data_IF_410009818631
#
_entry.id   IF_410009818631
#
_cell.length_a   1.000
_cell.length_b   1.000
_cell.length_c   1.000
_cell.angle_alpha   90.00
_cell.angle_beta   90.00
_cell.angle_gamma   90.00
#
_symmetry.space_group_name_H-M   'P 1'
#
loop_
_entity.id
_entity.type
_entity.pdbx_description
1 polymer ?
#
# COMPACT_ATOMS: atom_id res chain seq x y z
N UNK A 1 14.66 -6.68 5.34
CA UNK A 1 14.33 -5.76 4.51
C UNK A 1 12.32 -6.36 3.37
N UNK A 2 11.77 -6.18 3.96
CA UNK A 2 10.60 -6.66 3.49
C UNK A 2 9.97 -6.05 2.01
N UNK A 3 10.73 -6.67 0.67
CA UNK A 3 9.53 -6.61 -0.89
C UNK A 3 8.34 -6.84 -0.27
N UNK A 4 7.17 -5.79 -0.11
CA UNK A 4 5.79 -6.46 -0.84
C UNK A 4 6.34 -7.28 -1.75
N UNK A 5 6.13 -8.91 -1.55
CA UNK A 5 5.34 -9.34 -3.06
C UNK A 5 3.70 -9.32 -2.74
N UNK A 6 3.23 -8.12 -2.46
CA UNK A 6 2.03 -7.70 -3.47
C UNK A 6 2.30 -8.30 -4.99
N UNK A 7 2.10 -9.50 -4.98
CA UNK A 7 2.41 -9.33 -6.76
C UNK A 7 2.50 -8.47 -7.54
N UNK A 8 3.87 -8.26 -7.79
CA UNK A 8 4.43 -6.95 -8.56
C UNK A 8 3.58 -6.48 -9.87
N UNK A 9 2.98 -7.75 -10.23
CA UNK A 9 1.95 -8.16 -11.62
C UNK A 9 0.37 -7.07 -11.05
N UNK A 10 0.00 -6.77 -9.77
CA UNK A 10 -0.93 -6.08 -9.74
C UNK A 10 -0.64 -4.43 -9.64
N UNK A 11 0.59 -4.09 -9.42
CA UNK A 11 1.01 -2.68 -9.52
C UNK A 11 0.97 -2.15 -11.04
N UNK A 12 1.38 -2.71 -11.88
CA UNK A 12 2.67 -2.54 -12.79
C UNK A 12 1.23 -2.37 -14.17
N UNK A 13 1.33 -3.47 -14.46
CA UNK A 13 0.23 -3.83 -15.29
C UNK A 13 -1.25 -3.93 -15.62
N UNK A 14 -1.97 -3.64 -14.32
CA UNK A 14 -3.28 -3.39 -13.83
C UNK A 14 -3.75 -2.13 -14.21
N UNK A 15 -3.16 -1.48 -14.29
CA UNK A 15 -3.90 0.08 -14.49
C UNK A 15 -2.97 0.80 -15.93
N UNK A 16 -2.81 0.16 -16.51
CA UNK A 16 -2.09 0.99 -17.79
C UNK A 16 -2.99 1.11 -18.93
N UNK A 17 -3.99 0.47 -19.28
CA UNK A 17 -5.06 0.50 -20.15
C UNK A 17 -6.14 0.77 -19.37
N UNK A 18 -6.07 1.84 -18.22
CA UNK A 18 -7.79 2.38 -17.82
C UNK A 18 -7.62 3.86 -18.06
N UNK A 19 -8.40 4.29 -18.02
CA UNK A 19 -9.14 5.60 -18.47
C UNK A 19 -8.61 6.19 -17.35
N UNK A 20 -8.00 7.87 -17.77
CA UNK A 20 -7.44 8.69 -17.01
C UNK A 20 -7.93 9.18 -15.86
N UNK A 21 -9.48 9.26 -15.62
CA UNK A 21 -10.11 9.28 -14.59
C UNK A 21 -9.70 8.45 -13.51
N UNK A 22 -9.81 7.21 -13.85
CA UNK A 22 -9.50 5.85 -12.91
C UNK A 22 -8.02 6.35 -12.39
N UNK A 23 -7.43 6.71 -13.08
CA UNK A 23 -5.95 6.62 -12.57
C UNK A 23 -5.55 7.75 -11.49
N UNK A 24 -6.30 8.79 -12.24
CA UNK A 24 -6.30 9.78 -11.21
C UNK A 24 -6.68 9.57 -10.13
N UNK A 25 -8.15 9.09 -9.96
CA UNK A 25 -8.68 8.75 -8.81
C UNK A 25 -7.66 7.44 -7.87
N UNK A 26 -7.06 6.73 -9.11
CA UNK A 26 -6.27 5.76 -7.91
C UNK A 26 -5.61 6.26 -6.98
N UNK A 27 -4.52 7.24 -7.99
CA UNK A 27 -3.33 8.35 -7.55
C UNK A 27 -3.70 9.19 -6.22
N UNK A 28 -4.99 9.46 -6.43
CA UNK A 28 -5.41 9.88 -4.90
C UNK A 28 -6.14 9.48 -3.75
N UNK A 29 -6.70 8.50 -4.09
CA UNK A 29 -6.75 6.89 -2.97
C UNK A 29 -5.14 6.79 -2.49
N UNK A 30 -4.38 6.56 -3.34
CA UNK A 30 -2.97 5.91 -2.61
C UNK A 30 -2.20 6.63 -1.86
N UNK A 31 -2.73 8.40 -2.70
CA UNK A 31 -1.60 9.92 -1.60
C UNK A 31 -2.73 9.80 -0.14
N UNK A 32 -3.98 9.89 -0.07
CA UNK A 32 -4.80 9.87 0.73
C UNK A 32 -4.50 8.44 2.24
N UNK A 33 -4.67 7.43 1.28
CA UNK A 33 -3.59 6.26 2.30
C UNK A 33 -2.40 6.64 2.94
N UNK A 34 -1.53 7.18 2.41
CA UNK A 34 -0.29 7.76 2.96
C UNK A 34 -0.37 8.77 3.87
N UNK A 35 -0.93 9.58 3.53
CA UNK A 35 -1.00 10.86 3.92
C UNK A 35 -1.65 10.92 5.61
N UNK A 36 -3.07 10.33 5.80
CA UNK A 36 -3.82 10.38 6.89
C UNK A 36 -3.57 9.89 7.97
N UNK A 37 -2.48 9.43 8.06
CA UNK A 37 -1.68 9.18 9.50
C UNK A 37 -0.72 10.79 10.00
N UNK A 38 -0.50 11.16 9.05
CA UNK A 38 0.76 12.66 8.96
C UNK A 38 1.82 11.81 9.07
N UNK A 39 2.72 10.87 9.00
CA UNK A 39 3.73 10.39 8.81
C UNK A 39 4.38 9.52 7.85
N UNK A 40 4.72 10.02 6.61
CA UNK A 40 5.38 9.23 5.86
C UNK A 40 6.39 8.43 5.36
N UNK A 41 6.57 7.02 6.09
CA UNK A 41 7.78 6.14 6.34
C UNK A 41 8.02 5.93 4.99
N UNK A 42 9.35 5.45 4.79
CA UNK A 42 10.22 4.83 3.46
C UNK A 42 9.45 3.98 2.73
N UNK A 43 8.35 3.30 3.40
CA UNK A 43 8.43 1.85 2.54
C UNK A 43 6.45 2.58 2.00
N UNK A 44 6.18 3.50 2.56
CA UNK A 44 4.90 4.02 2.09
C UNK A 44 5.18 5.07 0.70
N UNK A 45 6.32 5.77 1.26
CA UNK A 45 7.10 6.71 -0.21
C UNK A 45 7.12 5.60 -1.40
N UNK A 46 7.26 4.18 -1.29
CA UNK A 46 7.13 3.76 -2.49
C UNK A 46 5.98 3.40 -3.34
N UNK A 47 4.54 3.67 -2.61
CA UNK A 47 3.38 3.19 -3.19
C UNK A 47 3.51 4.44 -3.51
N UNK A 48 3.32 5.58 -2.92
CA UNK A 48 3.52 7.26 -3.77
C UNK A 48 4.51 7.10 -5.01
N UNK A 49 5.40 6.17 -5.38
CA UNK A 49 6.30 5.93 -6.41
C UNK A 49 5.82 5.78 -7.34
N UNK A 50 5.08 4.33 -7.14
CA UNK A 50 4.01 3.61 -8.04
C UNK A 50 3.02 4.90 -8.80
N UNK A 51 2.31 5.45 -7.43
CA UNK A 51 1.30 5.92 -8.01
C UNK A 51 1.84 7.30 -9.00
N UNK A 52 2.86 7.52 -8.80
CA UNK A 52 3.08 8.91 -9.71
C UNK A 52 3.92 8.13 -11.00
N UNK A 53 3.89 6.83 -10.80
CA UNK A 53 3.91 6.17 -12.20
C UNK A 53 2.72 6.21 -13.23
N UNK A 54 1.70 6.42 -12.37
CA UNK A 54 0.31 6.52 -13.36
C UNK A 54 0.03 7.44 -13.79
N UNK A 55 0.70 8.35 -13.38
CA UNK A 55 0.44 10.28 -14.25
C UNK A 55 1.01 10.24 -15.36
N UNK A 56 0.46 11.36 -16.34
CA UNK A 56 0.70 11.39 -17.64
C UNK A 56 1.76 12.82 -17.82
N UNK A 57 1.45 13.63 -17.29
CA UNK A 57 2.55 14.69 -16.66
C UNK A 57 3.05 15.42 -15.65
N UNK A 58 4.35 16.03 -16.15
CA UNK A 58 5.12 16.41 -14.89
C UNK A 58 4.24 17.23 -14.19
N UNK A 59 3.14 17.89 -14.38
CA UNK A 59 2.62 18.92 -13.74
C UNK A 59 1.35 18.32 -12.81
N UNK A 60 1.15 17.44 -12.89
CA UNK A 60 0.01 16.28 -12.16
C UNK A 60 1.34 15.63 -10.80
N UNK A 61 2.65 14.98 -11.47
CA UNK A 61 3.34 15.19 -10.39
C UNK A 61 3.66 16.39 -9.05
N UNK A 62 3.69 17.44 -9.83
CA UNK A 62 4.44 17.91 -9.06
C UNK A 62 3.33 18.82 -7.97
N UNK A 63 1.76 18.84 -8.60
CA UNK A 63 0.81 19.18 -7.83
C UNK A 63 0.96 18.04 -6.70
N UNK A 64 0.32 16.82 -6.76
CA UNK A 64 0.53 15.98 -6.19
C UNK A 64 1.46 15.79 -4.73
N UNK A 65 2.58 15.71 -5.46
CA UNK A 65 4.05 15.94 -4.09
C UNK A 65 3.80 16.85 -3.78
N UNK A 66 3.00 18.39 -4.49
CA UNK A 66 2.98 19.45 -3.32
C UNK A 66 1.93 19.14 -2.05
N UNK A 67 0.66 18.54 -2.64
CA UNK A 67 -0.40 18.19 -1.86
C UNK A 67 0.50 17.41 -1.04
N UNK A 68 0.73 16.87 -0.98
CA UNK A 68 1.64 15.72 0.00
C UNK A 68 2.30 15.63 1.35
N UNK A 69 2.67 16.89 0.50
CA UNK A 69 3.95 17.90 1.71
C UNK A 69 2.91 18.86 2.51
N UNK A 70 2.14 19.23 1.88
CA UNK A 70 0.97 20.10 2.35
C UNK A 70 0.16 19.55 3.45
N UNK A 71 0.14 18.48 3.63
CA UNK A 71 -0.85 17.11 3.66
C UNK A 71 -2.85 17.17 3.86
N UNK A 72 -2.82 17.76 2.36
CA UNK A 72 -4.22 17.93 2.02
C UNK A 72 -4.92 17.06 1.46
N UNK A 73 -5.62 16.69 2.15
CA UNK A 73 -6.11 14.99 1.91
C UNK A 73 -7.00 15.37 0.93
N UNK A 74 -7.07 14.84 -0.53
CA UNK A 74 -8.15 15.06 -1.10
C UNK A 74 -9.64 14.46 -0.88
N UNK A 75 -10.35 14.76 -1.59
CA UNK A 75 -12.01 14.55 -1.42
C UNK A 75 -12.30 12.80 -2.27
N UNK A 76 -11.97 11.75 -1.28
CA UNK A 76 -12.34 10.50 -2.54
C UNK A 76 -13.80 10.47 -2.56
N UNK A 77 -14.71 10.52 -4.18
CA UNK A 77 -15.57 10.83 -4.10
C UNK A 77 -15.75 9.38 -5.14
N UNK A 78 -17.22 8.98 -5.12
CA UNK A 78 -17.28 7.95 -6.12
C UNK A 78 -17.01 8.14 -7.51
N UNK A 79 -16.77 6.54 -8.11
CA UNK A 79 -15.68 6.40 -9.55
C UNK A 79 -16.72 4.83 -9.78
N UNK A 80 -17.28 5.16 -10.82
CA UNK A 80 -17.35 3.82 -11.78
C UNK A 80 -16.63 3.35 -12.39
N UNK A 81 -16.19 2.13 -11.91
CA UNK A 81 -15.63 0.93 -13.38
C UNK A 81 -16.23 -0.35 -12.72
N UNK A 82 -15.70 -1.42 -13.72
CA UNK A 82 -15.95 -2.84 -13.66
C UNK A 82 -15.89 -3.17 -12.43
N UNK A 83 -16.68 -4.33 -12.03
CA UNK A 83 -16.68 -4.85 -10.36
C UNK A 83 -15.25 -5.61 -9.73
N UNK A 84 -14.41 -6.11 -11.25
CA UNK A 84 -12.99 -6.76 -11.30
C UNK A 84 -12.37 -5.73 -11.17
N UNK A 85 -12.16 -5.06 -11.69
CA UNK A 85 -11.11 -3.58 -11.41
C UNK A 85 -11.54 -2.90 -10.08
N UNK A 86 -12.75 -2.90 -9.64
CA UNK A 86 -13.02 -2.15 -8.17
C UNK A 86 -12.24 -3.38 -7.46
N UNK A 87 -12.46 -3.69 -6.96
CA UNK A 87 -11.94 -5.27 -6.41
C UNK A 87 -10.56 -5.28 -6.56
N UNK A 88 -9.98 -5.61 -7.67
CA UNK A 88 -8.53 -5.77 -7.55
C UNK A 88 -7.60 -3.87 -6.93
N UNK A 89 -8.49 -3.27 -7.64
CA UNK A 89 -8.04 -1.58 -6.96
C UNK A 89 -7.80 -1.95 -5.12
N UNK A 90 -9.51 -2.26 -4.63
CA UNK A 90 -9.57 -2.67 -3.43
C UNK A 90 -8.32 -3.24 -2.21
N UNK A 91 -8.05 -4.33 -3.40
CA UNK A 91 -6.84 -4.99 -2.52
C UNK A 91 -5.36 -4.31 -2.82
N UNK A 92 -5.42 -3.59 -3.62
CA UNK A 92 -4.18 -2.86 -3.77
C UNK A 92 -3.96 -1.84 -2.65
N UNK A 93 -5.43 -1.00 -2.62
CA UNK A 93 -4.97 0.01 -1.42
C UNK A 93 -5.12 -0.66 -0.08
N UNK A 94 -5.92 -1.66 0.25
CA UNK A 94 -5.81 -2.47 1.40
C UNK A 94 -4.07 -2.87 1.55
N UNK A 95 -3.48 -3.73 0.75
CA UNK A 95 -1.91 -4.06 0.83
C UNK A 95 -1.43 -2.63 1.20
N UNK A 96 -1.71 -1.58 0.50
CA UNK A 96 -0.50 -0.16 0.76
C UNK A 96 -0.87 0.44 2.32
N UNK A 97 -1.96 0.19 2.55
CA UNK A 97 -2.59 0.55 3.86
C UNK A 97 -1.65 -0.13 5.11
N UNK A 98 -1.32 -1.23 5.02
CA UNK A 98 -0.84 -2.13 5.47
C UNK A 98 0.84 -2.45 5.61
N UNK A 99 1.63 -1.44 4.73
CA UNK A 99 2.85 -1.87 4.22
C UNK A 99 4.01 -1.25 5.65
N UNK A 100 3.63 -0.44 6.32
CA UNK A 100 4.28 -0.11 7.37
C UNK A 100 4.34 -1.32 8.75
N UNK A 101 3.21 -2.35 8.51
CA UNK A 101 3.49 -3.65 9.42
C UNK A 101 2.28 -3.19 10.86
N UNK A 102 1.10 -1.90 10.37
CA UNK A 102 0.35 -1.40 11.21
C UNK A 102 -0.91 -1.31 10.49
N UNK A 103 -2.04 -1.30 11.20
CA UNK A 103 -3.38 -0.73 10.29
C UNK A 103 -3.56 0.24 11.04
N UNK A 104 -4.03 1.42 11.00
CA UNK A 104 -4.12 2.54 11.94
C UNK A 104 -5.62 2.99 11.92
N UNK A 105 -6.56 3.26 12.93
CA UNK A 105 -7.80 3.86 13.04
C UNK A 105 -7.86 4.42 11.88
N UNK A 106 -7.55 5.90 10.94
CA UNK A 106 -7.74 6.93 9.92
C UNK A 106 -7.22 5.96 8.98
N UNK A 107 -6.31 5.27 8.43
CA UNK A 107 -6.56 4.26 7.64
C UNK A 107 -7.32 3.37 7.43
N UNK A 108 -7.81 2.55 8.47
CA UNK A 108 -8.66 1.88 8.01
C UNK A 108 -10.29 2.53 8.19
N UNK A 109 -10.58 4.03 8.29
CA UNK A 109 -11.89 4.40 8.39
C UNK A 109 -11.70 5.03 6.73
N UNK A 110 -10.62 5.30 6.27
CA UNK A 110 -10.54 6.02 4.71
C UNK A 110 -10.45 4.87 3.57
N UNK A 111 -10.16 3.76 4.31
CA UNK A 111 -10.24 2.54 3.40
C UNK A 111 -11.36 1.91 2.65
N UNK A 112 -12.58 2.00 4.35
CA UNK A 112 -13.67 2.08 3.96
C UNK A 112 -14.39 2.88 3.30
N UNK A 113 -14.28 4.02 3.51
CA UNK A 113 -14.77 5.25 2.44
C UNK A 113 -14.38 4.98 0.96
N UNK A 114 -12.85 4.24 0.92
CA UNK A 114 -12.63 4.08 -0.92
C UNK A 114 -13.51 2.87 -0.75
N UNK A 115 -13.43 1.25 -0.41
CA UNK A 115 -14.34 0.21 -0.87
C UNK A 115 -16.11 0.71 -1.07
N UNK A 116 -16.85 1.84 -0.25
CA UNK A 116 -17.93 2.65 -0.54
C UNK A 116 -18.08 3.13 -1.98
N UNK A 117 -16.92 3.87 -2.13
CA UNK A 117 -16.80 5.04 -3.31
C UNK A 117 -16.75 4.28 -4.31
N UNK A 118 -15.85 2.51 -4.87
CA UNK A 118 -15.98 1.69 -5.31
C UNK A 118 -17.46 0.97 -5.67
N UNK A 119 -18.01 1.42 -5.07
CA UNK A 119 -19.14 0.41 -4.75
C UNK A 119 -19.84 -0.81 -4.25
N UNK A 120 -18.45 -1.08 -3.67
CA UNK A 120 -18.36 -2.43 -2.96
C UNK A 120 -19.02 -2.55 -2.05
N UNK A 121 -19.47 -3.80 -1.85
CA UNK A 121 -20.33 -4.41 -0.63
C UNK A 121 -19.49 -4.10 1.11
N UNK A 122 -20.34 -4.03 1.57
CA UNK A 122 -19.63 -3.73 3.32
C UNK A 122 -18.57 -5.46 3.80
N UNK A 123 -19.78 -6.52 3.08
CA UNK A 123 -18.96 -7.74 3.56
C UNK A 123 -17.94 -7.70 3.12
N UNK A 124 -18.04 -7.38 1.36
CA UNK A 124 -16.69 -7.78 0.71
C UNK A 124 -15.37 -6.82 1.45
N UNK A 125 -16.22 -5.72 1.93
CA UNK A 125 -14.97 -4.69 2.31
C UNK A 125 -13.94 -4.92 3.51
N UNK A 126 -15.29 -5.43 4.30
CA UNK A 126 -14.38 -6.04 5.85
C UNK A 126 -13.48 -7.07 5.36
N UNK A 127 -13.85 -8.05 4.52
CA UNK A 127 -13.17 -9.45 4.45
C UNK A 127 -11.66 -9.25 3.48
N UNK A 128 -11.75 -8.05 2.89
CA UNK A 128 -10.51 -7.96 2.38
C UNK A 128 -10.01 -6.61 3.04
N UNK A 129 -10.13 -6.11 3.99
CA UNK A 129 -9.43 -5.68 5.01
C UNK A 129 -8.94 -6.43 6.33
N UNK A 130 -9.68 -7.41 6.61
CA UNK A 130 -9.19 -8.71 7.38
C UNK A 130 -8.07 -9.22 6.19
N UNK A 131 -8.08 -9.48 5.56
CA UNK A 131 -7.07 -10.31 4.64
C UNK A 131 -6.19 -9.57 4.85
N UNK A 132 -6.11 -8.24 4.58
CA UNK A 132 -4.50 -7.37 5.00
C UNK A 132 -3.93 -7.58 5.96
N UNK A 133 -4.72 -7.16 7.27
CA UNK A 133 -4.19 -7.51 8.65
C UNK A 133 -3.75 -8.93 8.83
N UNK A 134 -4.36 -10.25 8.12
CA UNK A 134 -3.66 -11.02 8.27
C UNK A 134 -2.11 -11.38 7.61
N UNK A 135 -2.06 -11.04 6.29
CA UNK A 135 -0.91 -10.87 5.32
C UNK A 135 0.18 -10.29 6.16
N UNK A 136 0.03 -9.17 7.11
CA UNK A 136 0.56 -8.38 7.57
C UNK A 136 1.51 -9.06 8.63
N UNK A 137 0.82 -10.00 9.27
CA UNK A 137 0.87 -10.88 10.50
C UNK A 137 1.95 -11.83 10.04
N UNK A 138 1.36 -12.39 8.98
CA UNK A 138 2.26 -13.63 8.10
C UNK A 138 3.82 -13.10 7.83
N UNK A 139 3.82 -11.72 7.16
CA UNK A 139 4.85 -11.11 6.89
C UNK A 139 5.84 -10.61 7.92
N UNK A 140 5.54 -10.05 9.01
CA UNK A 140 5.89 -9.35 10.32
C UNK A 140 6.82 -11.36 10.67
N UNK A 141 6.17 -12.05 11.01
CA UNK A 141 6.05 -13.33 11.73
C UNK A 141 7.80 -13.71 10.57
N UNK A 142 7.28 -14.38 9.68
CA UNK A 142 8.52 -14.81 8.05
C UNK A 142 9.56 -13.92 8.58
N UNK A 143 9.71 -12.80 8.62
CA UNK A 143 10.81 -11.28 9.09
C UNK A 143 11.54 -11.75 10.45
N UNK A 144 10.60 -11.75 11.51
CA UNK A 144 11.30 -12.19 12.46
C UNK A 144 11.86 -13.73 12.53
N UNK A 145 11.23 -14.75 11.89
CA UNK A 145 12.08 -16.22 12.06
C UNK A 145 13.67 -15.92 11.32
N UNK A 146 13.42 -14.99 9.85
CA UNK A 146 14.48 -14.88 9.01
C UNK A 146 15.46 -14.10 9.87
N UNK A 147 15.41 -13.08 10.43
CA UNK A 147 16.18 -12.56 11.13
C UNK A 147 16.54 -13.31 12.23
N UNK A 148 15.77 -14.37 13.00
CA UNK A 148 16.82 -15.17 13.48
C UNK A 148 17.81 -15.96 13.38
N UNK A 149 17.09 -16.89 11.53
CA UNK A 149 18.05 -17.42 11.32
C UNK A 149 19.35 -17.15 10.83
N UNK A 150 19.16 -15.57 11.02
CA UNK A 150 20.97 -14.53 10.16
C UNK A 150 21.37 -14.57 11.46
N UNK A 151 21.24 -14.30 12.76
CA UNK A 151 21.36 -14.15 14.14
C UNK A 151 22.03 -15.41 14.25
N UNK A 152 21.41 -16.98 14.36
CA UNK A 152 22.37 -18.16 14.13
C UNK A 152 23.25 -18.05 13.26
N UNK A 153 22.80 -17.95 12.53
CA UNK A 153 24.79 -17.89 11.36
C UNK A 153 25.43 -17.24 11.58
N UNK A 154 25.29 -15.61 12.13
CA UNK A 154 26.82 -15.13 12.78
C UNK A 154 26.64 -15.61 13.97
N UNK A 155 26.47 -15.49 14.99
CA UNK A 155 26.99 -17.09 15.75
C UNK A 155 27.66 -17.95 15.47
N UNK A 156 27.63 -18.93 14.59
CA UNK A 156 28.26 -19.96 14.41
C UNK A 156 29.18 -19.52 13.51
N UNK A 157 29.35 -18.24 12.81
CA UNK A 157 30.85 -18.00 12.17
C UNK A 157 31.91 -17.34 13.20
N UNK A 158 30.65 -16.09 14.22
CA UNK A 158 32.05 -15.70 15.34
C UNK A 158 32.53 -16.83 16.14
N UNK A 159 31.65 -18.01 16.25
CA UNK A 159 32.55 -19.33 17.47
C UNK A 159 33.72 -19.33 16.38
N UNK A 160 33.58 -20.19 15.12
CA UNK A 160 34.56 -20.48 14.46
C UNK A 160 35.81 -19.50 14.02
N UNK A 161 35.17 -18.47 14.27
CA UNK A 161 37.06 -16.99 14.41
C UNK A 161 37.70 -17.25 15.49
N UNK A 162 36.60 -16.47 16.36
CA UNK A 162 36.96 -16.09 17.98
C UNK A 162 38.01 -17.58 18.77
N UNK A 163 37.01 -18.60 18.84
CA UNK A 163 37.58 -19.66 19.41
C UNK A 163 38.59 -20.64 19.12
N UNK A 164 39.16 -20.01 17.86
CA UNK A 164 40.65 -20.94 17.93
C UNK A 164 41.71 -19.35 17.77
#
# INVERSE_FOLDING_TARGET
MYKLNIDRDLGKNLFENESKETKDWIVNAIANIVIVDGIIEKHEFVALQEAIELLESRDEVHDLMKKVKDRDLYEVKDIKMSLDLAINVFFYLAAIAVIDGSLKKSEKELLNKCGLCLGLDNDLISSVIRWSVNQMEINRKLSQDLQRSIQGRDLIIEKQLFEN
#
